data_IF_123795071012
#
_entry.id   IF_123795071012
#
_cell.length_a   1.000
_cell.length_b   1.000
_cell.length_c   1.000
_cell.angle_alpha   90.00
_cell.angle_beta   90.00
_cell.angle_gamma   90.00
#
_symmetry.space_group_name_H-M   'P 1'
#
loop_
_entity.id
_entity.type
_entity.pdbx_description
1 polymer ?
#
# COMPACT_ATOMS: atom_id res chain seq x y z
N UNK A 1 6.06 30.65 0.88
CA UNK A 1 6.42 29.54 -0.11
C UNK A 1 6.95 29.11 -1.37
N UNK A 2 8.20 28.06 -1.57
CA UNK A 2 9.24 27.87 -2.79
C UNK A 2 8.48 27.35 -3.58
N UNK A 3 7.16 26.65 -3.63
CA UNK A 3 6.29 26.44 -5.09
C UNK A 3 5.39 27.35 -5.99
N UNK A 4 6.07 28.84 -5.46
CA UNK A 4 5.41 29.75 -6.17
C UNK A 4 6.67 29.94 -7.33
N UNK A 5 7.67 29.39 -7.34
CA UNK A 5 8.56 30.24 -8.41
C UNK A 5 9.12 28.84 -9.41
N UNK A 6 8.10 27.34 -8.91
CA UNK A 6 7.93 26.70 -10.14
C UNK A 6 7.56 27.18 -11.20
N UNK A 7 8.08 26.88 -12.33
CA UNK A 7 6.96 26.80 -13.59
C UNK A 7 6.12 26.02 -13.74
N UNK A 8 4.14 26.43 -14.77
CA UNK A 8 3.36 25.66 -14.10
C UNK A 8 3.67 23.98 -14.50
N UNK A 9 4.53 23.51 -15.19
CA UNK A 9 4.49 22.64 -15.56
C UNK A 9 5.00 21.46 -14.91
N UNK A 10 5.88 21.92 -13.83
CA UNK A 10 6.06 21.66 -12.69
C UNK A 10 5.50 21.21 -11.47
N UNK A 11 4.57 22.30 -11.28
CA UNK A 11 3.72 22.78 -9.82
C UNK A 11 2.90 21.14 -10.84
N UNK A 12 2.22 21.58 -11.74
CA UNK A 12 1.13 20.11 -12.37
C UNK A 12 1.85 18.97 -12.22
N UNK A 13 3.08 18.07 -12.18
CA UNK A 13 4.22 17.59 -11.98
C UNK A 13 3.50 16.57 -10.84
N UNK A 14 3.77 17.83 -9.41
CA UNK A 14 3.31 17.76 -8.25
C UNK A 14 1.93 17.72 -8.01
N UNK A 15 1.47 18.00 -8.29
CA UNK A 15 -0.31 18.06 -8.63
C UNK A 15 -0.77 16.69 -9.18
N UNK A 16 -0.50 16.06 -9.85
CA UNK A 16 -0.97 14.83 -10.11
C UNK A 16 0.05 13.24 -8.92
N UNK A 17 0.76 13.46 -8.57
CA UNK A 17 1.43 12.74 -7.47
C UNK A 17 0.72 12.82 -5.88
N UNK A 18 -0.13 14.28 -5.52
CA UNK A 18 -0.91 14.61 -4.74
C UNK A 18 -1.84 13.74 -4.59
N UNK A 19 -2.75 12.94 -5.04
CA UNK A 19 -3.93 12.27 -4.89
C UNK A 19 -3.64 10.93 -4.03
N UNK A 20 -2.20 10.57 -4.32
CA UNK A 20 -1.64 9.27 -3.63
C UNK A 20 -1.12 9.66 -2.07
N UNK A 21 -2.04 10.77 -1.48
CA UNK A 21 -1.39 11.57 0.05
C UNK A 21 -1.23 10.37 0.65
N UNK A 22 -0.12 9.21 1.13
CA UNK A 22 -0.25 8.47 1.88
C UNK A 22 -0.28 8.78 3.21
N UNK A 23 -1.10 9.03 3.72
CA UNK A 23 -1.36 8.91 5.55
C UNK A 23 -0.05 8.55 6.23
N UNK A 24 0.52 8.75 7.40
CA UNK A 24 1.39 8.81 7.85
C UNK A 24 1.48 7.45 9.18
N UNK A 25 0.15 7.27 9.30
CA UNK A 25 -0.49 5.61 9.65
C UNK A 25 -1.20 5.14 8.30
N UNK A 26 -0.75 3.76 8.04
CA UNK A 26 -1.26 3.34 6.63
C UNK A 26 -2.90 2.82 7.36
N UNK A 27 -3.75 2.20 6.15
CA UNK A 27 -5.36 1.75 6.89
C UNK A 27 -4.91 0.66 7.74
N UNK A 28 -5.41 0.53 8.78
CA UNK A 28 -5.36 -0.92 9.68
C UNK A 28 -5.44 -2.15 9.07
N UNK A 29 -6.29 -2.46 7.75
CA UNK A 29 -6.86 -3.49 7.03
C UNK A 29 -5.81 -3.62 6.20
N UNK A 30 -4.84 -2.95 5.39
CA UNK A 30 -4.27 -3.38 4.07
C UNK A 30 -2.89 -4.04 4.78
N UNK A 31 -2.88 -5.45 5.49
CA UNK A 31 -1.81 -6.34 5.57
C UNK A 31 -1.55 -7.48 4.29
N UNK A 32 -0.52 -7.12 3.62
CA UNK A 32 -0.43 -8.33 2.50
C UNK A 32 -0.45 -9.38 3.01
N UNK A 33 -1.48 -10.43 2.65
CA UNK A 33 -1.55 -12.07 3.24
C UNK A 33 -1.39 -12.59 2.23
N UNK A 34 -0.73 -12.73 0.39
CA UNK A 34 -0.16 -13.39 0.32
C UNK A 34 1.49 -13.98 0.70
N UNK A 35 1.47 -14.74 0.36
CA UNK A 35 2.51 -15.46 0.39
C UNK A 35 3.13 -16.11 -1.06
N UNK A 36 4.12 -15.63 -1.66
CA UNK A 36 5.10 -16.62 -2.77
C UNK A 36 5.81 -17.01 -2.51
N UNK A 37 5.36 -18.52 -3.05
CA UNK A 37 6.21 -19.33 -2.34
C UNK A 37 6.89 -20.51 -3.74
N UNK A 38 7.90 -20.73 -3.32
CA UNK A 38 9.47 -21.59 -4.46
C UNK A 38 9.44 -22.64 -3.43
N UNK A 39 8.95 -23.64 -3.60
CA UNK A 39 9.12 -25.38 -3.77
C UNK A 39 9.93 -25.95 -3.87
N UNK A 40 11.07 -26.49 -3.01
CA UNK A 40 12.23 -26.96 -3.99
C UNK A 40 12.19 -28.31 -4.32
N UNK A 41 11.25 -28.56 -5.19
CA UNK A 41 10.95 -30.32 -5.82
C UNK A 41 11.98 -30.46 -7.20
N UNK A 42 12.19 -31.54 -7.97
CA UNK A 42 12.47 -31.05 -9.44
C UNK A 42 11.21 -31.55 -9.98
N UNK A 43 10.15 -31.02 -10.58
CA UNK A 43 10.50 -29.46 -10.66
C UNK A 43 10.20 -28.47 -10.09
N UNK A 44 10.79 -27.52 -9.38
CA UNK A 44 10.28 -26.48 -8.50
C UNK A 44 8.40 -26.32 -9.05
N UNK A 45 7.53 -26.26 -7.47
CA UNK A 45 6.58 -25.51 -7.38
C UNK A 45 6.20 -24.49 -7.35
N UNK A 46 5.86 -23.63 -8.10
CA UNK A 46 5.83 -22.10 -7.93
C UNK A 46 4.31 -21.94 -7.50
N UNK A 47 4.01 -20.70 -6.26
CA UNK A 47 2.41 -20.39 -6.20
C UNK A 47 2.33 -19.73 -4.75
N UNK A 48 1.00 -19.28 -5.07
CA UNK A 48 0.41 -17.90 -4.40
C UNK A 48 -0.29 -18.47 -3.33
N UNK A 49 -0.14 -18.62 -2.23
CA UNK A 49 -0.65 -18.73 -0.69
C UNK A 49 -1.05 -17.82 -0.12
N UNK A 50 -2.92 -17.33 0.30
CA UNK A 50 -3.29 -16.63 1.02
C UNK A 50 -3.30 -17.22 2.45
N UNK A 51 -2.79 -16.35 3.60
CA UNK A 51 -3.01 -17.44 4.67
C UNK A 51 -4.45 -16.98 5.62
N UNK A 52 -5.48 -16.10 4.76
CA UNK A 52 -6.57 -15.39 5.62
C UNK A 52 -7.59 -16.45 4.42
N UNK A 53 -7.91 -16.41 3.21
CA UNK A 53 -8.19 -17.26 2.48
C UNK A 53 -8.04 -18.60 2.19
N UNK A 54 -7.15 -18.79 1.99
CA UNK A 54 -6.51 -20.32 1.49
C UNK A 54 -6.37 -21.19 3.27
N UNK A 55 -6.92 -22.39 3.04
CA UNK A 55 -6.75 -23.52 4.22
C UNK A 55 -5.68 -24.10 3.79
N UNK A 56 -4.74 -24.30 4.35
CA UNK A 56 -3.15 -25.25 4.46
C UNK A 56 -3.53 -26.58 3.81
N UNK A 57 -4.84 -27.60 4.65
CA UNK A 57 -5.36 -28.89 3.78
C UNK A 57 -5.61 -28.56 2.40
N UNK A 58 -6.67 -28.22 2.06
CA UNK A 58 -7.05 -27.96 0.87
C UNK A 58 -5.98 -27.68 -0.05
N UNK A 59 -5.25 -26.71 -0.12
CA UNK A 59 -4.63 -25.77 -0.86
C UNK A 59 -3.51 -27.05 -1.41
N UNK A 60 -3.26 -27.94 -0.18
CA UNK A 60 -2.04 -29.11 -0.24
C UNK A 60 -2.48 -30.12 -1.02
N UNK A 61 -3.85 -30.53 -0.42
CA UNK A 61 -4.75 -31.39 -1.75
C UNK A 61 -4.35 -31.15 -2.95
N UNK A 62 -4.93 -29.66 -3.77
CA UNK A 62 -5.07 -29.23 -4.69
C UNK A 62 -3.77 -29.63 -5.25
N UNK A 63 -2.21 -28.92 -4.74
CA UNK A 63 -1.05 -28.84 -5.14
C UNK A 63 -1.04 -31.02 -5.28
N UNK A 64 -1.52 -31.70 -4.67
CA UNK A 64 -1.22 -32.95 -5.25
C UNK A 64 -1.76 -33.34 -6.49
N UNK A 65 -3.21 -32.98 -6.42
CA UNK A 65 -4.00 -33.58 -7.88
C UNK A 65 -3.43 -32.42 -8.60
N UNK A 66 -3.29 -31.63 -8.96
CA UNK A 66 -2.87 -30.58 -10.05
C UNK A 66 -1.77 -30.40 -10.47
N UNK A 67 -0.83 -30.42 -9.50
CA UNK A 67 0.57 -30.28 -9.93
C UNK A 67 1.74 -31.66 -9.36
N UNK A 68 0.61 -32.18 -8.94
CA UNK A 68 1.57 -34.18 -9.31
C UNK A 68 2.45 -34.21 -7.27
N UNK A 69 2.08 -32.76 -6.37
CA UNK A 69 3.26 -33.16 -5.43
C UNK A 69 2.78 -34.57 -4.61
N UNK A 70 4.24 -35.36 -4.64
CA UNK A 70 3.84 -36.78 -4.34
C UNK A 70 3.29 -36.76 -2.51
N UNK A 71 1.92 -37.92 -2.33
CA UNK A 71 1.65 -37.52 -0.98
C UNK A 71 2.55 -38.14 0.41
N UNK A 72 3.46 -38.41 0.17
CA UNK A 72 4.57 -38.33 1.00
C UNK A 72 4.99 -37.45 1.57
N UNK A 73 5.09 -35.96 0.33
CA UNK A 73 5.46 -35.12 0.67
C UNK A 73 4.50 -33.88 1.03
N UNK A 74 3.17 -33.88 1.35
CA UNK A 74 2.30 -33.48 1.74
C UNK A 74 2.52 -33.04 2.83
N UNK A 75 2.63 -33.64 3.44
CA UNK A 75 3.12 -32.96 5.28
C UNK A 75 4.10 -32.07 5.42
N UNK A 76 5.74 -32.18 4.32
CA UNK A 76 6.28 -31.21 4.50
C UNK A 76 6.39 -30.18 3.53
N UNK A 77 5.61 -30.01 2.67
CA UNK A 77 5.12 -28.87 2.26
C UNK A 77 4.21 -28.05 3.05
N UNK A 78 3.05 -28.60 3.68
CA UNK A 78 2.64 -28.23 4.77
C UNK A 78 2.91 -27.44 5.63
N UNK A 79 4.09 -28.22 6.62
CA UNK A 79 4.91 -27.37 7.23
C UNK A 79 5.95 -26.34 6.26
N UNK A 80 6.23 -26.43 5.29
CA UNK A 80 6.91 -25.26 4.59
C UNK A 80 6.22 -24.09 4.08
N UNK A 81 4.82 -23.99 3.79
CA UNK A 81 3.75 -23.14 4.00
C UNK A 81 4.01 -22.10 5.26
N UNK A 82 3.70 -23.18 6.15
CA UNK A 82 3.24 -23.10 7.83
C UNK A 82 4.89 -21.62 8.46
N UNK A 83 5.87 -22.30 7.88
CA UNK A 83 6.60 -21.59 8.28
C UNK A 83 7.02 -20.53 7.18
N UNK A 84 6.80 -20.48 6.11
CA UNK A 84 7.19 -18.79 5.06
C UNK A 84 5.90 -18.44 5.43
N UNK A 85 4.81 -18.62 6.23
CA UNK A 85 3.62 -17.69 6.65
C UNK A 85 4.23 -16.99 7.57
N UNK A 86 5.11 -17.90 8.56
CA UNK A 86 5.67 -17.16 10.01
C UNK A 86 6.55 -16.46 9.53
N UNK A 87 7.23 -16.62 9.00
CA UNK A 87 8.51 -15.33 8.34
C UNK A 87 7.84 -14.22 7.98
N UNK A 88 6.83 -14.12 6.97
CA UNK A 88 6.70 -12.98 6.38
C UNK A 88 5.57 -12.40 7.73
N UNK A 89 4.84 -13.43 8.47
CA UNK A 89 4.30 -12.67 9.80
C UNK A 89 5.27 -11.50 10.32
N UNK A 90 6.41 -12.32 10.87
CA UNK A 90 7.49 -11.48 11.57
C UNK A 90 8.04 -10.81 10.27
N UNK A 91 8.14 -10.19 9.61
CA UNK A 91 8.43 -9.46 8.93
C UNK A 91 7.72 -7.97 8.45
N UNK A 92 6.64 -8.23 8.10
CA UNK A 92 5.59 -7.42 8.49
C UNK A 92 5.17 -6.75 9.63
N UNK A 93 5.47 -7.50 11.07
CA UNK A 93 5.56 -7.05 12.34
C UNK A 93 6.96 -6.05 12.64
N UNK A 94 8.02 -6.44 11.88
CA UNK A 94 9.17 -5.67 11.94
C UNK A 94 8.98 -4.66 11.22
N UNK A 95 8.59 -4.62 9.96
CA UNK A 95 8.37 -3.39 8.96
C UNK A 95 7.56 -2.34 10.09
N UNK A 96 6.15 -2.95 10.39
CA UNK A 96 5.01 -1.66 11.29
C UNK A 96 6.17 -1.47 12.50
N UNK A 97 6.73 -2.48 13.25
CA UNK A 97 7.50 -1.51 14.30
C UNK A 97 8.60 -0.41 13.82
N UNK A 98 9.50 -0.90 12.90
CA UNK A 98 10.60 0.64 12.36
C UNK A 98 9.44 1.34 11.64
N UNK A 99 8.27 1.53 11.29
CA UNK A 99 7.91 2.48 10.80
C UNK A 99 7.27 3.51 12.10
N UNK A 100 6.75 2.35 13.04
CA UNK A 100 5.93 3.21 14.28
C UNK A 100 7.26 3.99 14.82
N UNK A 101 8.31 3.42 15.06
CA UNK A 101 10.11 4.10 15.23
C UNK A 101 9.87 5.09 14.25
N UNK A 102 10.19 4.76 13.01
CA UNK A 102 10.55 6.18 12.19
C UNK A 102 9.34 7.45 12.54
N UNK A 103 8.15 7.25 12.97
CA UNK A 103 7.03 8.12 13.16
C UNK A 103 7.34 8.50 14.54
N UNK A 104 7.35 8.20 15.57
CA UNK A 104 7.62 8.40 16.60
C UNK A 104 8.83 9.19 16.93
N UNK A 105 10.34 9.01 16.12
CA UNK A 105 11.48 9.87 16.18
C UNK A 105 11.49 11.25 15.33
N UNK A 106 10.03 11.42 14.56
CA UNK A 106 10.12 12.18 13.78
C UNK A 106 10.36 13.76 14.15
N UNK A 107 10.48 15.00 13.90
CA UNK A 107 10.60 15.66 14.63
C UNK A 107 9.05 16.51 15.48
N UNK A 108 8.81 17.03 16.15
CA UNK A 108 7.41 17.18 16.39
C UNK A 108 6.73 17.95 15.90
N UNK A 109 6.90 18.86 15.00
CA UNK A 109 6.56 20.33 14.14
C UNK A 109 6.21 20.00 12.77
N UNK A 110 7.29 18.64 12.31
CA UNK A 110 7.22 17.76 11.22
C UNK A 110 5.62 16.82 11.46
N UNK A 111 5.57 16.52 12.31
CA UNK A 111 4.16 15.38 13.07
C UNK A 111 3.11 16.17 13.12
N UNK A 112 3.05 17.58 13.46
CA UNK A 112 2.03 18.20 13.31
C UNK A 112 1.77 18.80 12.49
N UNK A 113 2.47 18.81 11.35
CA UNK A 113 2.31 19.30 10.15
C UNK A 113 1.77 18.54 8.68
N UNK A 114 2.31 16.90 9.65
CA UNK A 114 1.33 15.54 8.88
C UNK A 114 -0.09 15.52 8.88
N UNK A 115 -0.45 15.38 10.19
CA UNK A 115 -1.61 15.31 10.77
C UNK A 115 -2.70 17.06 10.40
N UNK A 116 -2.30 17.91 10.73
CA UNK A 116 -2.87 19.37 10.45
C UNK A 116 -3.35 19.49 8.92
N UNK A 117 -2.53 18.37 7.71
CA UNK A 117 -2.72 18.60 6.07
C UNK A 117 -4.35 18.54 6.15
N UNK A 118 -4.66 19.30 5.02
CA UNK A 118 -6.21 19.42 4.49
C UNK A 118 -5.94 19.02 3.12
N UNK A 119 -6.45 18.10 2.23
CA UNK A 119 -6.69 18.17 1.01
C UNK A 119 -8.29 18.77 0.79
N UNK A 120 -8.40 19.81 -0.58
CA UNK A 120 -9.27 20.53 -0.87
C UNK A 120 -9.49 19.58 -2.58
N UNK A 121 -10.22 18.58 -2.58
CA UNK A 121 -10.55 18.57 -3.82
C UNK A 121 -11.54 19.39 -4.48
N UNK A 122 -11.61 19.90 -5.32
CA UNK A 122 -12.34 20.82 -6.09
C UNK A 122 -13.17 19.95 -7.38
N UNK A 123 -14.75 19.94 -7.58
CA UNK A 123 -14.66 19.87 -9.31
C UNK A 123 -15.52 21.36 -9.58
N UNK A 124 -15.26 21.45 -10.65
CA UNK A 124 -15.63 22.43 -11.37
C UNK A 124 -17.17 22.58 -11.47
N UNK A 125 -18.10 22.88 -11.21
CA UNK A 125 -19.54 23.34 -10.91
C UNK A 125 -19.51 24.53 -12.85
N UNK A 126 -20.19 23.58 -13.63
CA UNK A 126 -20.37 24.70 -14.45
C UNK A 126 -21.48 25.52 -14.57
N UNK A 127 -21.24 26.91 -14.37
CA UNK A 127 -21.93 28.50 -14.19
C UNK A 127 -21.78 28.96 -15.48
N UNK A 128 -23.04 29.84 -15.76
CA UNK A 128 -22.75 30.65 -16.72
C UNK A 128 -21.48 31.33 -17.31
N UNK A 129 -20.85 31.84 -16.08
CA UNK A 129 -19.61 32.75 -16.27
C UNK A 129 -18.35 31.85 -15.76
N UNK A 130 -18.13 30.22 -15.93
CA UNK A 130 -17.39 29.60 -16.09
C UNK A 130 -16.97 29.34 -17.12
N UNK A 131 -15.77 29.10 -18.03
CA UNK A 131 -15.07 28.71 -19.24
C UNK A 131 -15.19 27.08 -19.43
N UNK A 132 -15.48 26.75 -20.30
CA UNK A 132 -15.75 25.05 -20.62
C UNK A 132 -14.53 24.32 -20.31
N UNK A 133 -14.65 23.45 -19.49
CA UNK A 133 -13.58 22.72 -19.13
C UNK A 133 -14.26 21.72 -19.00
N UNK A 134 -14.88 21.33 -20.45
CA UNK A 134 -15.38 20.17 -20.90
C UNK A 134 -14.13 18.75 -21.52
N UNK A 135 -13.17 20.27 -22.11
CA UNK A 135 -12.04 19.54 -22.98
C UNK A 135 -10.78 19.35 -21.82
N UNK A 136 -11.10 19.87 -20.35
CA UNK A 136 -9.75 19.52 -19.48
C UNK A 136 -10.34 18.41 -18.69
N UNK A 137 -11.15 17.50 -18.72
CA UNK A 137 -11.64 16.54 -17.14
C UNK A 137 -10.23 16.58 -16.59
N UNK A 138 -10.00 17.54 -15.63
CA UNK A 138 -8.88 17.44 -14.56
C UNK A 138 -9.16 18.19 -13.51
N UNK A 139 -8.78 17.55 -12.18
CA UNK A 139 -9.13 17.70 -11.06
C UNK A 139 -8.21 18.66 -10.84
N UNK A 140 -8.84 20.18 -9.72
CA UNK A 140 -7.93 21.10 -9.32
C UNK A 140 -8.15 20.60 -7.93
N UNK A 141 -6.85 19.99 -6.94
CA UNK A 141 -6.75 20.30 -5.90
C UNK A 141 -5.80 21.13 -5.67
N UNK A 142 -6.22 21.82 -4.10
CA UNK A 142 -5.94 22.65 -3.42
C UNK A 142 -5.43 22.11 -1.96
N UNK A 143 -3.88 22.03 -1.74
CA UNK A 143 -3.37 21.70 -0.34
C UNK A 143 -3.14 22.84 0.59
N UNK A 144 -3.69 22.90 1.44
CA UNK A 144 -3.23 24.48 2.74
C UNK A 144 -2.81 23.50 4.29
N UNK A 145 -1.62 23.81 4.14
CA UNK A 145 -1.33 24.03 5.57
C UNK A 145 -1.20 24.90 6.59
N UNK A 146 -2.16 24.25 7.47
CA UNK A 146 -2.47 25.07 8.73
C UNK A 146 -1.91 25.43 9.87
N UNK A 147 -0.25 26.42 9.87
CA UNK A 147 -0.13 26.79 10.40
C UNK A 147 -0.22 27.56 11.62
N UNK A 148 -0.79 26.89 12.92
CA UNK A 148 -1.34 27.33 14.25
C UNK A 148 -0.48 28.90 14.11
N UNK A 149 -0.97 30.20 13.78
CA UNK A 149 -0.65 31.00 14.51
C UNK A 149 -1.37 30.94 16.08
N UNK A 150 -0.43 31.57 17.30
CA UNK A 150 -0.88 31.91 18.18
C UNK A 150 -1.95 32.37 18.77
#
# INVERSE_FOLDING_TARGET
SALRHLKTERVKLFDYCMPYYMPLNPPEDEDDTVVNILYPLEPPIVCEFNWEMDDYEDFADEKVKDEGLPEDEKEKFKEFLKEKVRERKRELKQAKEARKKAIDDMDPKTKEAFENIRFYKFYPVKTLDTPDVSNVKVCDIAARVLLGTY
#
